data_IF_686003237362
#
_entry.id   IF_686003237362
#
_cell.length_a   1.000
_cell.length_b   1.000
_cell.length_c   1.000
_cell.angle_alpha   90.00
_cell.angle_beta   90.00
_cell.angle_gamma   90.00
#
_symmetry.space_group_name_H-M   'P 1'
#
loop_
_entity.id
_entity.type
_entity.pdbx_description
1 polymer ?
#
# COMPACT_ATOMS: atom_id res chain seq x y z
N UNK A 1 3.39 -6.47 14.94
CA UNK A 1 3.10 -4.88 14.65
C UNK A 1 1.23 -5.12 14.80
N UNK A 2 0.52 -4.33 15.23
CA UNK A 2 -1.17 -4.84 14.76
C UNK A 2 -1.32 -4.64 13.39
N UNK A 3 -2.17 -5.59 12.54
CA UNK A 3 -3.04 -5.02 11.61
C UNK A 3 -4.58 -5.31 11.72
N UNK A 4 -5.39 -4.58 10.91
CA UNK A 4 -6.75 -5.29 11.05
C UNK A 4 -6.60 -5.54 9.46
N UNK A 5 -7.63 -6.90 9.82
CA UNK A 5 -8.01 -7.85 8.49
C UNK A 5 -9.81 -8.44 8.45
N UNK A 6 -9.98 -8.66 7.31
CA UNK A 6 -11.22 -8.92 7.17
C UNK A 6 -11.03 -10.88 6.67
N UNK A 7 -11.02 -11.29 7.64
CA UNK A 7 -11.35 -12.98 7.17
C UNK A 7 -12.14 -13.02 6.67
N UNK A 8 -13.70 -13.07 6.44
CA UNK A 8 -14.96 -13.03 5.91
C UNK A 8 -15.10 -11.66 5.80
N UNK A 9 -16.54 -11.63 4.93
CA UNK A 9 -17.55 -10.29 5.27
C UNK A 9 -18.42 -10.37 6.42
N UNK A 10 -18.17 -8.96 6.78
CA UNK A 10 -18.85 -8.53 8.23
C UNK A 10 -18.07 -8.86 8.88
N UNK A 11 -16.97 -9.08 8.74
CA UNK A 11 -16.01 -9.29 9.44
C UNK A 11 -14.75 -8.30 10.10
N UNK A 12 -14.21 -8.03 10.82
CA UNK A 12 -12.72 -7.36 11.09
C UNK A 12 -12.24 -7.93 12.46
N UNK A 13 -10.79 -7.95 12.09
CA UNK A 13 -10.06 -8.93 13.31
C UNK A 13 -8.62 -7.81 13.54
N UNK A 14 -8.55 -7.48 14.52
CA UNK A 14 -7.13 -7.44 15.26
C UNK A 14 -5.74 -8.38 14.97
N UNK A 15 -5.30 -8.66 14.30
CA UNK A 15 -4.19 -9.35 14.33
C UNK A 15 -2.58 -9.06 14.76
N UNK A 16 -1.83 -9.80 14.99
CA UNK A 16 -0.54 -9.61 15.57
C UNK A 16 -0.13 -9.73 13.69
N UNK A 17 1.11 -9.06 13.07
CA UNK A 17 1.66 -9.33 12.27
C UNK A 17 2.71 -9.46 12.24
N UNK A 18 4.35 -10.31 11.75
CA UNK A 18 5.36 -9.81 11.43
C UNK A 18 5.48 -9.06 10.43
N UNK A 19 6.15 -7.89 10.69
CA UNK A 19 6.79 -7.08 9.11
C UNK A 19 8.06 -8.05 8.38
N UNK A 20 7.23 -8.49 7.33
CA UNK A 20 8.98 -8.41 6.39
C UNK A 20 9.80 -7.93 6.47
N UNK A 21 10.99 -8.59 6.21
CA UNK A 21 12.40 -7.94 5.75
C UNK A 21 12.40 -7.03 5.20
N UNK A 22 12.48 -5.43 5.23
CA UNK A 22 12.47 -4.57 4.30
C UNK A 22 13.59 -4.35 2.99
N UNK A 23 13.26 -4.54 1.55
CA UNK A 23 14.15 -4.98 0.79
C UNK A 23 14.84 -3.49 0.60
N UNK A 24 16.25 -2.95 -0.11
CA UNK A 24 17.27 -1.87 -0.49
C UNK A 24 15.99 -0.88 -1.04
N UNK A 25 15.09 -1.51 -1.60
CA UNK A 25 14.27 -0.18 -2.59
C UNK A 25 12.98 -0.10 -1.51
N UNK A 26 12.54 -0.25 -0.53
CA UNK A 26 11.76 -0.24 -0.11
C UNK A 26 11.96 1.15 1.09
N UNK A 27 10.36 1.78 1.26
CA UNK A 27 10.09 2.20 2.26
C UNK A 27 9.26 1.73 3.08
N UNK A 28 9.90 2.00 4.76
CA UNK A 28 9.25 1.99 5.69
C UNK A 28 7.93 3.22 6.23
N UNK A 29 7.45 3.19 6.16
CA UNK A 29 6.08 4.31 6.61
C UNK A 29 5.09 3.83 7.96
N UNK A 30 5.17 4.55 9.14
CA UNK A 30 4.30 4.63 10.25
C UNK A 30 3.33 4.93 10.12
N UNK A 31 1.84 4.42 9.95
CA UNK A 31 1.38 4.74 9.24
C UNK A 31 0.58 5.58 10.37
N UNK A 32 -0.26 7.12 10.11
CA UNK A 32 -1.02 7.96 10.70
C UNK A 32 -2.55 8.33 10.79
N UNK A 33 -2.56 7.72 9.59
CA UNK A 33 -4.10 7.85 8.88
C UNK A 33 -4.60 7.21 7.56
N UNK A 34 -5.45 6.66 7.08
CA UNK A 34 -5.97 5.70 6.60
C UNK A 34 -7.01 5.85 5.84
N UNK A 35 -7.72 6.34 4.59
CA UNK A 35 -9.06 6.16 3.78
C UNK A 35 -9.54 4.70 4.11
N UNK A 36 -11.21 4.92 4.23
CA UNK A 36 -11.79 3.76 4.12
C UNK A 36 -12.74 3.78 2.43
N UNK A 37 -11.71 3.49 1.39
CA UNK A 37 -12.54 3.65 0.49
C UNK A 37 -13.70 2.65 0.10
N UNK A 38 -14.55 3.05 -1.14
CA UNK A 38 -15.45 1.93 -1.63
C UNK A 38 -14.98 0.66 -2.18
N UNK A 39 -13.92 0.82 -2.05
CA UNK A 39 -13.06 -0.89 -2.73
C UNK A 39 -13.16 -1.79 -1.40
N UNK A 40 -12.80 -1.01 -0.07
CA UNK A 40 -12.82 -2.46 1.03
C UNK A 40 -14.27 -2.18 1.57
N UNK A 41 -15.12 -1.46 1.36
CA UNK A 41 -16.73 -1.83 1.75
C UNK A 41 -17.63 -2.79 0.66
N UNK A 42 -16.88 -3.41 -0.40
CA UNK A 42 -17.31 -3.96 -1.37
C UNK A 42 -17.33 -5.55 -0.29
N UNK A 43 -15.72 -5.59 -0.02
CA UNK A 43 -15.54 -6.86 0.61
C UNK A 43 -16.17 -7.18 1.86
N UNK A 44 -16.32 -5.98 2.78
CA UNK A 44 -16.94 -6.24 3.81
C UNK A 44 -18.45 -6.15 3.98
N UNK A 45 -19.10 -5.83 3.18
CA UNK A 45 -20.77 -6.12 2.25
C UNK A 45 -20.47 -7.75 1.83
N UNK A 46 -19.41 -8.12 1.14
CA UNK A 46 -19.44 -9.62 0.21
C UNK A 46 -20.08 -9.23 -0.87
N UNK A 47 -19.77 -8.22 -1.63
CA UNK A 47 -19.76 -8.05 -2.79
C UNK A 47 -18.39 -8.50 -3.54
N UNK A 48 -17.25 -8.83 -3.19
CA UNK A 48 -16.26 -9.04 -3.35
C UNK A 48 -15.38 -10.56 -2.82
N UNK A 49 -14.92 -10.81 -3.44
CA UNK A 49 -14.14 -12.66 -2.68
C UNK A 49 -12.57 -12.37 -2.85
N UNK A 50 -12.06 -13.14 -2.12
CA UNK A 50 -10.57 -12.77 -1.99
C UNK A 50 -10.42 -12.90 -0.57
N UNK A 51 -10.50 -13.62 0.30
CA UNK A 51 -10.74 -13.18 1.90
C UNK A 51 -9.36 -14.56 2.41
N UNK A 52 -8.40 -14.54 3.14
CA UNK A 52 -8.48 -13.38 3.91
C UNK A 52 -7.98 -11.66 3.11
N UNK A 53 -8.31 -10.34 3.68
CA UNK A 53 -8.27 -9.48 2.54
C UNK A 53 -7.49 -8.68 3.85
N UNK A 54 -6.71 -7.58 3.74
CA UNK A 54 -5.87 -6.43 4.34
C UNK A 54 -5.79 -5.72 3.58
N UNK A 55 -7.05 -4.46 4.11
CA UNK A 55 -7.20 -3.49 2.67
C UNK A 55 -6.77 -2.42 3.76
N UNK A 56 -6.62 -1.34 2.76
CA UNK A 56 -6.13 0.10 3.18
C UNK A 56 -4.93 0.69 2.21
N UNK A 57 -5.56 1.48 1.16
CA UNK A 57 -4.62 1.58 0.18
C UNK A 57 -4.57 3.52 -0.27
N UNK A 58 -5.01 4.01 1.09
CA UNK A 58 -5.57 5.86 0.80
C UNK A 58 -4.50 6.01 2.41
N UNK A 59 -3.02 6.11 2.03
CA UNK A 59 -2.36 5.65 3.33
C UNK A 59 -1.43 7.16 3.56
N UNK A 60 -1.48 7.27 4.61
CA UNK A 60 -0.61 8.93 5.06
C UNK A 60 0.16 8.37 5.78
N UNK A 61 1.33 9.05 6.17
CA UNK A 61 1.90 8.38 7.64
C UNK A 61 3.75 9.24 7.67
N UNK A 62 4.34 8.75 8.28
CA UNK A 62 5.64 9.19 8.75
C UNK A 62 6.03 8.68 8.45
N UNK A 63 8.04 8.62 7.29
CA UNK A 63 8.81 7.51 6.99
C UNK A 63 9.91 7.29 8.44
N UNK A 64 9.33 5.62 8.30
CA UNK A 64 10.23 5.03 10.07
C UNK A 64 11.90 4.54 8.92
N UNK A 65 11.82 4.02 8.03
CA UNK A 65 13.47 3.51 7.60
C UNK A 65 12.97 3.88 6.14
N UNK A 66 14.59 4.30 5.48
CA UNK A 66 14.66 4.31 4.03
C UNK A 66 15.36 3.49 3.64
N UNK A 67 15.22 2.17 2.40
CA UNK A 67 15.99 1.52 1.71
C UNK A 67 17.43 2.05 1.13
N UNK A 68 18.66 1.50 1.04
CA UNK A 68 19.68 2.00 0.40
C UNK A 68 19.39 2.58 -1.40
N UNK A 69 18.39 1.92 -1.98
CA UNK A 69 18.48 2.37 -3.41
C UNK A 69 17.20 2.83 -3.68
N UNK A 70 16.65 3.34 -2.70
CA UNK A 70 15.58 4.29 -3.23
C UNK A 70 15.48 5.46 -3.75
N UNK A 71 14.89 6.09 -4.61
CA UNK A 71 15.23 6.85 -5.95
C UNK A 71 14.92 8.27 -5.31
N UNK A 72 14.07 8.28 -4.77
CA UNK A 72 13.66 9.40 -3.97
C UNK A 72 14.19 10.17 -2.84
N UNK A 73 14.44 11.76 -2.91
CA UNK A 73 15.16 11.87 -1.61
C UNK A 73 14.29 11.76 -0.45
N UNK A 74 14.11 11.27 0.03
CA UNK A 74 13.20 10.77 1.11
C UNK A 74 14.17 10.56 2.52
N UNK A 75 13.71 11.30 3.92
CA UNK A 75 14.10 10.95 5.16
C UNK A 75 13.49 10.56 6.09
N UNK A 76 14.08 9.85 7.06
CA UNK A 76 13.32 9.42 8.01
C UNK A 76 12.71 10.71 8.88
N UNK A 77 10.86 10.72 8.95
CA UNK A 77 10.82 11.59 9.85
C UNK A 77 10.04 12.75 9.01
N UNK A 78 9.92 12.33 7.48
CA UNK A 78 9.42 12.95 6.51
C UNK A 78 7.67 13.05 6.72
N UNK A 79 6.88 13.47 6.12
CA UNK A 79 5.29 13.26 6.37
C UNK A 79 5.31 12.98 4.55
N UNK A 80 4.61 11.59 4.27
CA UNK A 80 3.95 10.95 3.19
C UNK A 80 3.39 10.54 3.21
N UNK A 81 2.10 10.60 1.71
CA UNK A 81 1.26 10.13 1.32
C UNK A 81 1.85 8.84 0.13
N UNK A 82 1.29 7.72 0.56
CA UNK A 82 1.00 6.68 -0.19
C UNK A 82 0.56 6.51 -1.71
N UNK A 83 1.08 6.54 -2.68
CA UNK A 83 0.31 6.71 -4.08
C UNK A 83 0.29 5.12 -4.38
N UNK A 84 -0.76 4.92 -4.62
CA UNK A 84 -1.27 3.10 -4.82
C UNK A 84 -1.20 3.06 -6.30
N UNK A 85 -0.72 4.10 -7.33
CA UNK A 85 -0.40 3.50 -8.69
C UNK A 85 1.17 3.33 -8.88
N UNK A 86 1.84 2.39 -8.78
CA UNK A 86 2.72 1.99 -9.50
C UNK A 86 2.98 2.38 -10.97
N UNK A 87 4.25 2.74 -11.01
CA UNK A 87 4.69 3.48 -12.46
C UNK A 87 6.29 2.43 -12.61
N UNK A 88 6.26 1.69 -14.17
CA UNK A 88 7.66 1.75 -14.50
C UNK A 88 9.20 2.84 -14.57
N UNK A 89 8.33 4.07 -14.95
CA UNK A 89 9.41 5.33 -15.26
C UNK A 89 9.89 5.31 -16.35
N UNK A 90 9.75 4.45 -17.15
CA UNK A 90 10.33 4.43 -18.54
C UNK A 90 9.83 4.54 -19.62
N UNK A 91 8.26 3.70 -19.59
CA UNK A 91 7.34 3.76 -20.89
C UNK A 91 7.37 5.09 -21.22
N UNK A 92 6.57 5.36 -22.42
CA UNK A 92 6.08 6.72 -23.36
C UNK A 92 5.40 6.96 -22.30
N UNK A 93 4.50 6.97 -21.59
CA UNK A 93 3.41 7.98 -21.06
C UNK A 93 4.06 7.72 -19.14
N UNK A 94 4.81 7.14 -18.91
CA UNK A 94 5.62 7.61 -18.02
C UNK A 94 6.67 8.65 -17.97
N UNK A 95 7.24 9.03 -18.94
CA UNK A 95 8.05 9.79 -19.45
C UNK A 95 7.43 11.36 -19.39
N UNK A 96 5.90 10.72 -20.04
CA UNK A 96 5.14 12.11 -20.39
C UNK A 96 4.07 12.96 -19.19
N UNK A 97 4.59 11.89 -18.05
CA UNK A 97 3.78 12.75 -16.82
C UNK A 97 2.34 11.66 -17.00
N UNK A 98 2.35 10.66 -17.83
CA UNK A 98 0.94 10.13 -18.40
C UNK A 98 0.83 8.45 -16.96
N UNK A 99 1.60 8.55 -15.77
CA UNK A 99 1.75 7.57 -14.83
C UNK A 99 0.77 6.36 -14.83
N UNK A 100 -0.40 7.00 -14.77
CA UNK A 100 -1.89 6.38 -14.40
C UNK A 100 -2.38 5.29 -15.79
N UNK A 101 -1.56 5.35 -17.24
CA UNK A 101 -1.46 4.96 -18.46
C UNK A 101 -0.30 4.37 -18.70
N UNK A 102 0.52 3.75 -17.45
CA UNK A 102 1.69 3.11 -17.89
C UNK A 102 1.16 1.70 -18.37
N UNK A 103 1.77 1.50 -19.34
CA UNK A 103 2.12 0.08 -20.35
C UNK A 103 2.39 -0.85 -19.40
N UNK A 104 3.68 -0.71 -18.68
CA UNK A 104 3.90 -1.99 -17.54
C UNK A 104 3.19 -1.51 -16.37
N UNK A 105 1.85 -1.34 -16.32
CA UNK A 105 1.04 -1.32 -15.07
C UNK A 105 0.96 -2.90 -14.17
N UNK A 106 0.78 -3.86 -15.47
CA UNK A 106 0.10 -5.11 -14.95
C UNK A 106 1.47 -5.72 -14.39
N UNK A 107 2.36 -5.27 -14.76
CA UNK A 107 4.22 -6.00 -14.41
C UNK A 107 4.85 -5.46 -13.09
N UNK A 108 4.48 -4.01 -12.85
CA UNK A 108 5.15 -3.42 -11.62
C UNK A 108 4.27 -2.85 -10.74
N UNK A 109 2.75 -3.12 -10.75
CA UNK A 109 2.14 -2.79 -10.04
C UNK A 109 1.88 -3.78 -8.81
N UNK A 110 2.45 -2.86 -7.49
CA UNK A 110 2.12 -3.61 -6.09
C UNK A 110 1.36 -2.74 -5.65
N UNK A 111 -0.56 -2.30 -5.20
CA UNK A 111 -1.06 -1.67 -4.78
C UNK A 111 -1.33 -2.40 -3.20
N UNK A 112 -1.01 -2.07 -2.17
CA UNK A 112 -1.22 -1.74 -0.64
C UNK A 112 -2.17 -2.26 -0.12
N UNK A 113 -2.47 -3.28 0.42
CA UNK A 113 -4.48 -4.20 0.50
C UNK A 113 -4.83 -4.21 -0.31
N UNK A 114 -4.32 -4.38 -1.93
CA UNK A 114 -4.87 -4.78 -3.02
C UNK A 114 -3.57 -6.48 -3.64
N UNK A 115 -2.45 -5.85 -3.79
CA UNK A 115 -1.75 -7.21 -3.80
C UNK A 115 -1.25 -7.29 -2.53
N UNK A 116 -1.06 -7.12 -1.96
CA UNK A 116 -0.37 -7.17 -0.67
C UNK A 116 -0.69 -7.04 0.50
N UNK A 117 -0.01 -6.63 1.75
CA UNK A 117 -0.67 -6.48 2.90
C UNK A 117 -0.30 -4.38 3.31
N UNK A 118 -1.50 -3.63 3.39
CA UNK A 118 -2.18 -2.78 3.32
C UNK A 118 -2.21 -1.40 4.46
N UNK A 119 -2.58 -0.52 4.38
CA UNK A 119 -2.28 0.54 5.51
C UNK A 119 -3.20 0.55 6.90
N UNK A 120 -3.97 -0.55 6.25
CA UNK A 120 -5.11 -0.84 7.94
C UNK A 120 -3.78 -1.15 8.90
N UNK A 121 -2.85 -1.27 8.90
CA UNK A 121 -1.91 -1.27 9.90
C UNK A 121 -1.17 -0.68 10.77
N UNK A 122 -0.27 -0.74 11.54
CA UNK A 122 0.74 0.75 12.39
C UNK A 122 1.44 0.90 11.60
N UNK A 123 2.31 -0.16 10.30
CA UNK A 123 3.73 0.24 9.59
C UNK A 123 3.51 -0.42 8.37
#
# INVERSE_FOLDING_TARGET
>A
MKAAIMPEAGKIELVDVVLPEMQDDEVLVDVKAVGICTFEQKFYYGKSNGFPFAGGHEICGVVNKVGSKVAQDLKTGDKVVVLSLTRCGECYYCRHGYDNQCENAKDVQKVPGVDGPGGFAEQ
#
